data_IF_010743036557
#
_entry.id   IF_010743036557
#
_cell.length_a   1.000
_cell.length_b   1.000
_cell.length_c   1.000
_cell.angle_alpha   90.00
_cell.angle_beta   90.00
_cell.angle_gamma   90.00
#
_symmetry.space_group_name_H-M   'P 1'
#
loop_
_entity.id
_entity.type
_entity.pdbx_description
1 polymer ?
#
# COMPACT_ATOMS: atom_id res chain seq x y z
N UNK A 1 -15.94 -15.57 -3.61
CA UNK A 1 -14.57 -15.30 -2.79
C UNK A 1 -13.26 -16.07 -3.16
N UNK A 2 -12.35 -15.05 -2.76
CA UNK A 2 -10.70 -15.38 -2.61
C UNK A 2 -10.44 -16.56 -2.11
N UNK A 3 -11.20 -16.14 -0.46
CA UNK A 3 -10.84 -17.03 0.13
C UNK A 3 -11.18 -18.55 0.59
N UNK A 4 -12.80 -18.08 -0.03
CA UNK A 4 -13.24 -19.50 -0.56
C UNK A 4 -12.15 -20.54 -1.32
N UNK A 5 -10.93 -20.07 -2.30
CA UNK A 5 -9.95 -20.89 -3.34
C UNK A 5 -8.91 -20.91 -2.53
N UNK A 6 -8.82 -20.57 -1.04
CA UNK A 6 -7.18 -20.31 -0.49
C UNK A 6 -6.40 -19.84 -0.96
N UNK A 7 -6.66 -17.97 -1.05
CA UNK A 7 -5.58 -17.29 -1.60
C UNK A 7 -5.24 -16.82 -0.16
N UNK A 8 -4.20 -16.37 0.31
CA UNK A 8 -3.48 -16.03 1.20
C UNK A 8 -3.42 -14.26 0.64
N UNK A 9 -4.55 -13.56 1.22
CA UNK A 9 -4.36 -11.87 1.08
C UNK A 9 -3.86 -11.21 1.84
N UNK A 10 -2.39 -11.86 2.85
CA UNK A 10 -1.72 -11.75 2.94
C UNK A 10 -0.31 -11.03 2.19
N UNK A 11 0.12 -12.45 1.32
CA UNK A 11 0.91 -12.68 0.94
C UNK A 11 0.67 -11.72 -0.57
N UNK A 12 -0.69 -11.02 -0.73
CA UNK A 12 -0.91 -10.22 -1.49
C UNK A 12 -0.33 -9.23 -2.58
N UNK A 13 0.20 -9.41 -3.98
CA UNK A 13 0.46 -8.41 -4.77
C UNK A 13 -0.06 -7.15 -4.71
N UNK A 14 0.14 -6.14 -5.21
CA UNK A 14 0.00 -4.72 -5.56
C UNK A 14 0.08 -4.44 -6.83
N UNK A 15 -0.68 -3.85 -7.83
CA UNK A 15 -0.08 -3.89 -9.30
C UNK A 15 -0.55 -2.46 -9.99
N UNK A 16 0.04 -1.97 -10.73
CA UNK A 16 -0.50 -1.03 -11.30
C UNK A 16 0.54 -0.51 -12.43
N UNK A 17 -0.39 0.00 -13.45
CA UNK A 17 0.11 0.32 -14.94
C UNK A 17 0.03 2.23 -14.93
N UNK A 18 0.94 2.74 -15.57
CA UNK A 18 0.76 4.11 -15.14
C UNK A 18 0.42 4.97 -16.76
N UNK A 19 -1.44 4.87 -16.97
CA UNK A 19 -1.68 6.20 -18.33
C UNK A 19 -1.43 7.03 -18.26
N UNK A 20 -1.38 8.17 -17.42
CA UNK A 20 -1.16 9.20 -17.61
C UNK A 20 -0.56 9.92 -15.90
N UNK A 21 0.31 11.15 -16.55
CA UNK A 21 1.27 11.18 -15.10
C UNK A 21 1.01 12.57 -15.00
N UNK A 22 0.63 13.40 -13.55
CA UNK A 22 0.54 15.02 -13.43
C UNK A 22 1.73 15.50 -13.52
N UNK A 23 1.59 17.06 -13.57
CA UNK A 23 3.09 17.58 -13.47
C UNK A 23 4.42 16.98 -12.15
N UNK A 24 3.42 17.31 -11.38
CA UNK A 24 4.29 17.33 -9.54
C UNK A 24 3.37 16.02 -8.80
N UNK A 25 4.10 15.16 -7.95
CA UNK A 25 3.26 14.76 -7.13
C UNK A 25 3.27 13.09 -7.65
N UNK A 26 2.17 12.53 -7.25
CA UNK A 26 1.31 11.18 -7.07
C UNK A 26 2.78 10.06 -7.03
N UNK A 27 3.69 10.59 -6.92
CA UNK A 27 4.80 9.43 -6.28
C UNK A 27 4.50 7.90 -5.16
N UNK A 28 4.25 6.83 -5.76
CA UNK A 28 4.10 5.68 -4.58
C UNK A 28 5.40 5.50 -3.44
N UNK A 29 5.07 6.12 -2.45
CA UNK A 29 5.86 6.18 -1.12
C UNK A 29 5.47 4.82 -0.43
N UNK A 30 6.41 3.82 -0.21
CA UNK A 30 6.28 2.51 0.69
C UNK A 30 6.78 2.71 1.78
N UNK A 31 6.30 2.18 2.98
CA UNK A 31 6.86 2.04 4.34
C UNK A 31 7.33 0.79 4.45
N UNK A 32 8.07 0.42 4.53
CA UNK A 32 9.01 -0.92 5.00
C UNK A 32 9.10 -1.27 6.18
N UNK A 33 8.69 -2.21 6.53
CA UNK A 33 8.41 -2.68 7.98
C UNK A 33 6.68 -3.81 8.20
N UNK A 34 6.94 -4.32 9.58
CA UNK A 34 5.44 -5.05 9.77
C UNK A 34 4.19 -4.34 9.65
N UNK A 35 3.24 -4.47 8.80
CA UNK A 35 1.91 -4.09 8.71
C UNK A 35 1.12 -3.45 10.54
N UNK A 36 1.49 -4.29 11.14
CA UNK A 36 1.38 -4.57 12.67
C UNK A 36 1.98 -3.43 13.72
N UNK A 37 3.34 -3.29 12.90
CA UNK A 37 4.12 -2.21 13.54
C UNK A 37 3.81 -0.84 13.53
N UNK A 38 3.79 -0.87 12.49
CA UNK A 38 3.62 0.53 11.71
C UNK A 38 2.36 0.99 12.20
N UNK A 39 0.76 0.46 11.72
CA UNK A 39 -0.46 0.65 12.29
C UNK A 39 -0.05 1.14 13.51
N UNK A 40 0.37 0.56 14.33
CA UNK A 40 0.86 1.10 16.06
C UNK A 40 1.50 2.56 16.06
N UNK A 41 2.07 2.93 14.82
CA UNK A 41 2.88 3.94 14.97
C UNK A 41 1.99 4.89 14.18
N UNK A 42 1.41 4.31 12.68
CA UNK A 42 0.89 5.51 12.28
C UNK A 42 -0.49 6.16 12.93
N UNK A 43 -1.51 4.93 13.75
CA UNK A 43 -2.42 4.91 14.21
C UNK A 43 -3.17 4.21 13.05
N UNK A 44 -4.73 3.95 13.67
CA UNK A 44 -5.84 3.28 12.47
C UNK A 44 -6.34 4.86 11.93
N UNK A 45 -6.52 4.73 10.64
CA UNK A 45 -7.45 5.69 10.41
C UNK A 45 -8.40 6.36 11.31
N UNK A 46 -8.06 7.41 11.32
CA UNK A 46 -8.93 8.33 12.42
C UNK A 46 -10.36 7.39 12.90
N UNK A 47 -10.29 6.72 13.50
CA UNK A 47 -11.59 6.84 14.75
C UNK A 47 -11.55 7.40 15.75
N UNK A 48 -12.07 8.82 16.07
CA UNK A 48 -11.65 9.80 17.20
C UNK A 48 -11.41 9.30 18.36
N UNK A 49 -9.94 9.51 19.09
CA UNK A 49 -9.67 8.98 20.52
C UNK A 49 -10.64 10.35 21.15
N UNK A 50 -11.00 9.54 22.35
CA UNK A 50 -11.28 10.87 23.48
C UNK A 50 -10.55 11.54 23.59
N UNK A 51 -10.50 12.83 23.72
CA UNK A 51 -9.09 13.89 24.27
C UNK A 51 -8.41 13.42 25.74
N UNK A 52 -8.80 12.95 26.48
CA UNK A 52 -8.42 12.32 27.64
C UNK A 52 -7.56 10.82 27.74
N UNK A 53 -8.07 9.94 26.85
CA UNK A 53 -7.52 8.83 26.76
C UNK A 53 -5.76 9.05 26.66
N UNK A 54 -5.02 8.39 27.99
CA UNK A 54 -3.58 7.87 27.61
C UNK A 54 -3.01 7.37 26.84
N UNK A 55 -2.49 7.94 25.61
CA UNK A 55 -1.67 7.63 24.79
C UNK A 55 -0.79 5.95 25.31
N UNK A 56 -0.94 5.28 23.85
CA UNK A 56 -0.29 3.74 24.37
C UNK A 56 0.99 3.73 24.11
N UNK A 57 1.39 3.11 25.04
CA UNK A 57 3.00 3.58 24.87
C UNK A 57 3.55 2.93 23.57
N UNK A 58 4.01 3.96 22.39
CA UNK A 58 4.46 3.31 21.66
C UNK A 58 5.74 2.86 21.48
N UNK A 59 5.79 1.77 20.32
CA UNK A 59 6.79 0.94 20.35
C UNK A 59 7.67 1.43 19.98
N UNK A 60 9.14 1.60 20.81
CA UNK A 60 10.22 1.60 20.09
C UNK A 60 10.68 1.10 19.09
N UNK A 61 9.81 1.23 17.27
CA UNK A 61 10.27 0.46 16.46
C UNK A 61 10.42 1.72 15.66
N UNK A 62 12.27 1.54 15.47
CA UNK A 62 12.72 2.13 14.48
C UNK A 62 12.67 2.23 12.70
N UNK A 63 11.37 2.59 12.30
CA UNK A 63 10.95 2.47 11.33
C UNK A 63 11.98 2.41 9.99
N UNK A 64 12.58 1.67 9.27
CA UNK A 64 13.14 2.11 8.17
C UNK A 64 12.87 3.39 7.24
N UNK A 65 13.61 4.15 6.39
CA UNK A 65 13.11 5.22 5.61
C UNK A 65 12.02 5.26 4.70
N UNK A 66 11.11 5.48 4.40
CA UNK A 66 10.24 4.98 3.58
C UNK A 66 11.06 4.85 1.99
N UNK A 67 10.34 4.31 1.15
CA UNK A 67 10.72 4.06 -0.23
C UNK A 67 9.90 4.79 -0.88
N UNK A 68 10.52 6.01 -2.06
CA UNK A 68 9.52 6.35 -3.19
C UNK A 68 9.87 6.40 -3.70
N UNK A 69 8.80 6.06 -5.05
CA UNK A 69 9.02 5.28 -6.31
C UNK A 69 8.58 6.36 -7.56
N UNK A 70 9.03 6.99 -8.33
CA UNK A 70 7.79 8.00 -9.24
C UNK A 70 8.14 7.15 -10.87
N UNK A 71 7.16 6.13 -10.71
CA UNK A 71 6.59 5.31 -11.80
C UNK A 71 6.48 6.54 -13.36
N UNK A 72 6.67 6.39 -14.54
CA UNK A 72 6.49 6.93 -15.55
C UNK A 72 5.69 6.17 -16.52
N UNK A 73 4.38 6.90 -16.94
CA UNK A 73 3.79 6.54 -18.44
C UNK A 73 4.33 4.99 -18.98
N UNK A 74 3.58 4.17 -19.00
CA UNK A 74 4.04 3.11 -19.50
C UNK A 74 4.81 1.57 -18.22
N UNK A 75 5.00 2.48 -17.16
CA UNK A 75 5.41 1.22 -16.10
C UNK A 75 4.62 0.74 -15.79
N UNK A 76 4.75 -0.56 -15.30
CA UNK A 76 4.14 -1.19 -14.74
C UNK A 76 4.94 -1.65 -13.61
N UNK A 77 4.31 -1.42 -12.27
CA UNK A 77 4.81 -1.20 -10.62
C UNK A 77 4.26 -2.84 -10.55
N UNK A 78 4.86 -3.37 -9.91
CA UNK A 78 4.21 -4.36 -9.13
C UNK A 78 5.05 -4.54 -7.88
N UNK A 79 4.36 -4.96 -6.93
CA UNK A 79 5.08 -4.81 -4.93
C UNK A 79 4.08 -5.45 -4.35
N UNK A 80 4.75 -5.44 -2.75
CA UNK A 80 4.09 -6.57 -1.85
C UNK A 80 3.00 -5.86 -1.06
N UNK A 81 1.82 -5.69 -1.81
CA UNK A 81 1.33 -4.25 -1.30
C UNK A 81 0.29 -5.15 -0.01
N UNK A 82 0.11 -6.41 0.26
CA UNK A 82 -0.63 -6.99 1.07
C UNK A 82 0.26 -7.27 2.57
N UNK A 83 1.18 -6.88 2.54
CA UNK A 83 2.43 -6.95 3.89
C UNK A 83 2.99 -5.13 4.24
N UNK A 84 2.65 -4.15 3.06
CA UNK A 84 3.81 -3.24 3.10
C UNK A 84 2.41 -2.12 3.56
N UNK A 85 2.74 -1.10 4.07
CA UNK A 85 1.92 0.02 4.08
C UNK A 85 2.51 1.37 2.85
N UNK A 86 1.62 1.54 2.40
CA UNK A 86 1.64 2.19 1.01
C UNK A 86 0.77 3.68 0.68
N UNK A 87 1.36 4.79 0.24
CA UNK A 87 0.28 6.00 -0.10
C UNK A 87 0.40 5.86 -1.56
N UNK A 88 -0.19 6.77 -2.07
CA UNK A 88 0.04 7.60 -3.34
C UNK A 88 0.15 9.36 -2.80
N UNK A 89 1.57 9.87 -2.92
CA UNK A 89 2.00 11.30 -2.65
C UNK A 89 0.34 11.94 -3.43
N UNK A 90 0.46 13.70 -3.06
CA UNK A 90 -0.31 14.37 -2.79
C UNK A 90 0.19 14.67 -5.07
N UNK A 91 -1.52 15.25 -5.33
CA UNK A 91 -1.26 15.24 -7.17
C UNK A 91 -1.03 17.15 -6.85
N UNK A 92 -0.49 17.34 -7.79
CA UNK A 92 -0.08 18.79 -7.83
C UNK A 92 -0.24 19.08 -9.28
N UNK A 93 -1.62 19.65 -9.79
CA UNK A 93 -1.29 20.06 -11.12
C UNK A 93 -1.61 18.90 -12.07
N UNK A 94 -2.51 18.63 -12.31
CA UNK A 94 -3.41 17.57 -12.89
C UNK A 94 -3.56 16.19 -12.94
N UNK A 95 -4.27 15.14 -13.79
CA UNK A 95 -4.78 13.99 -13.04
C UNK A 95 -3.93 12.94 -13.06
N UNK A 96 -3.93 12.29 -12.23
CA UNK A 96 -2.91 10.63 -12.32
C UNK A 96 -3.69 9.65 -12.79
N UNK A 97 -3.32 9.18 -13.92
CA UNK A 97 -4.22 7.88 -14.32
C UNK A 97 -3.25 6.65 -14.22
N UNK A 98 -4.28 5.40 -13.58
CA UNK A 98 -3.34 4.45 -13.73
C UNK A 98 -4.93 3.26 -13.46
N UNK A 99 -4.24 2.13 -13.70
CA UNK A 99 -4.72 0.72 -14.06
C UNK A 99 -4.42 -0.24 -13.45
N UNK A 100 -4.92 -0.80 -12.83
CA UNK A 100 -4.24 -1.39 -11.91
C UNK A 100 -5.23 -2.62 -10.87
N UNK A 101 -4.73 -3.28 -9.77
CA UNK A 101 -5.56 -4.19 -8.92
C UNK A 101 -4.56 -4.95 -7.87
N UNK A 102 -4.91 -6.44 -7.80
CA UNK A 102 -3.98 -6.88 -6.72
C UNK A 102 -4.08 -8.56 -7.38
N UNK A 103 -2.89 -9.16 -6.89
CA UNK A 103 -2.82 -10.66 -7.74
C UNK A 103 -1.86 -11.51 -6.48
N UNK A 104 -2.51 -12.14 -6.54
CA UNK A 104 -2.05 -13.41 -5.26
C UNK A 104 -2.19 -15.14 -6.26
N UNK A 105 -1.48 -15.46 -5.51
CA UNK A 105 -0.88 -17.52 -6.04
C UNK A 105 -1.97 -18.00 -5.37
N UNK A 106 -2.66 -18.88 -5.35
CA UNK A 106 -3.44 -19.62 -5.07
C UNK A 106 -2.67 -20.95 -4.94
N UNK A 107 -3.28 -21.91 -3.53
CA UNK A 107 -2.74 -23.11 -3.62
C UNK A 107 -1.82 -23.80 -4.44
N UNK A 108 -2.83 -23.92 -5.65
CA UNK A 108 -2.53 -24.67 -6.85
C UNK A 108 -1.18 -24.06 -7.79
N UNK A 109 -0.57 -23.12 -6.92
CA UNK A 109 0.09 -21.93 -7.84
C UNK A 109 0.11 -21.27 -8.98
N UNK A 110 -1.62 -21.30 -9.12
CA UNK A 110 -2.00 -20.50 -9.93
C UNK A 110 -2.26 -18.52 -9.63
N UNK A 111 -1.95 -17.35 -10.41
CA UNK A 111 -1.66 -16.45 -10.49
C UNK A 111 -3.42 -15.75 -10.47
N UNK A 112 -4.36 -15.25 -9.45
CA UNK A 112 -5.29 -14.46 -9.21
C UNK A 112 -5.34 -13.03 -9.46
N UNK A 113 -5.82 -12.43 -10.43
CA UNK A 113 -6.26 -10.66 -10.68
C UNK A 113 -7.15 -10.51 -10.21
N UNK A 114 -7.42 -9.29 -9.91
CA UNK A 114 -8.64 -8.47 -9.52
C UNK A 114 -8.28 -7.06 -9.31
N UNK A 115 -9.55 -5.89 -9.26
CA UNK A 115 -8.73 -4.92 -9.36
C UNK A 115 -10.55 -3.93 -9.59
#
# INVERSE_FOLDING_TARGET
DLRAIGVDLAAQLSFFLVVGQPARGGELRLHPGPWQERMAVLGPPRAKARPDDPDPPRPTFEAPPPITITPKVGDLVVFPGGGIVHEIMPIENGDRWTVGGFAAFGPDGRLYAWG
#
